data_IF_539257914073
#
_entry.id   IF_539257914073
#
_cell.length_a   1.000
_cell.length_b   1.000
_cell.length_c   1.000
_cell.angle_alpha   90.00
_cell.angle_beta   90.00
_cell.angle_gamma   90.00
#
_symmetry.space_group_name_H-M   'P 1'
#
loop_
_entity.id
_entity.type
_entity.pdbx_description
1 polymer ?
#
# COMPACT_ATOMS: atom_id res chain seq x y z
N UNK A 1 10.25 -12.52 6.37
CA UNK A 1 9.97 -10.64 6.63
C UNK A 1 8.25 -10.38 5.99
N UNK A 2 7.67 -9.38 7.02
CA UNK A 2 6.29 -9.22 6.71
C UNK A 2 6.69 -7.66 6.35
N UNK A 3 6.00 -7.47 5.17
CA UNK A 3 5.35 -6.22 5.22
C UNK A 3 3.55 -5.86 5.18
N UNK A 4 3.61 -4.69 5.65
CA UNK A 4 2.33 -4.30 5.83
C UNK A 4 2.02 -2.73 5.32
N UNK A 5 0.45 -3.29 4.63
CA UNK A 5 0.02 -1.86 4.08
C UNK A 5 -1.20 -1.39 4.72
N UNK A 6 -1.65 -0.15 5.36
CA UNK A 6 -3.01 0.02 5.93
C UNK A 6 -2.64 1.61 5.31
N UNK A 7 -4.09 1.57 4.50
CA UNK A 7 -4.86 2.57 4.30
C UNK A 7 -5.89 3.53 5.18
N UNK A 8 -5.43 4.55 5.05
CA UNK A 8 -6.63 4.98 6.32
C UNK A 8 -8.25 5.06 5.97
N UNK A 9 -8.81 4.48 6.91
CA UNK A 9 -9.97 3.98 6.71
C UNK A 9 -10.27 2.86 6.22
N UNK A 10 -8.88 1.92 5.97
CA UNK A 10 -9.72 0.53 5.38
C UNK A 10 -8.62 -0.36 6.17
N UNK A 11 -8.98 -1.58 5.91
CA UNK A 11 -8.13 -2.53 6.54
C UNK A 11 -6.92 -2.95 6.28
N UNK A 12 -6.18 -3.67 6.45
CA UNK A 12 -4.24 -3.46 5.78
C UNK A 12 -4.67 -4.66 5.48
N UNK A 13 -3.47 -4.80 5.05
CA UNK A 13 -3.10 -6.00 4.04
C UNK A 13 -1.26 -6.19 4.51
N UNK A 14 -1.30 -7.63 4.40
CA UNK A 14 0.07 -8.37 4.89
C UNK A 14 0.85 -9.33 3.55
N UNK A 15 1.93 -9.10 3.59
CA UNK A 15 2.60 -9.61 2.53
C UNK A 15 3.70 -10.32 3.30
N UNK A 16 4.48 -11.50 2.49
CA UNK A 16 5.96 -11.89 2.90
C UNK A 16 6.51 -12.17 1.86
N UNK A 17 6.16 -11.45 0.65
CA UNK A 17 7.28 -11.46 -0.17
C UNK A 17 7.37 -9.83 -1.03
N UNK A 18 8.34 -9.64 -1.35
CA UNK A 18 8.69 -7.78 -1.29
C UNK A 18 7.96 -7.72 -2.94
N UNK A 19 8.58 -8.28 -3.81
CA UNK A 19 7.56 -7.87 -5.01
C UNK A 19 6.24 -7.74 -4.85
N UNK A 20 5.69 -8.87 -3.98
CA UNK A 20 4.13 -8.44 -4.17
C UNK A 20 3.83 -7.59 -3.46
N UNK A 21 4.26 -6.87 -2.06
CA UNK A 21 4.13 -5.84 -1.64
C UNK A 21 4.45 -4.37 -2.26
N UNK A 22 5.52 -4.47 -3.29
CA UNK A 22 5.82 -3.55 -4.09
C UNK A 22 4.57 -3.33 -5.16
N UNK A 23 4.31 -4.78 -5.79
CA UNK A 23 3.10 -4.78 -6.47
C UNK A 23 1.83 -3.96 -6.64
N UNK A 24 1.38 -4.01 -4.90
CA UNK A 24 0.41 -3.56 -3.99
C UNK A 24 0.59 -2.17 -3.68
N UNK A 25 1.93 -1.75 -3.73
CA UNK A 25 1.59 -0.27 -3.45
C UNK A 25 1.92 0.62 -4.82
N UNK A 26 2.26 -0.16 -5.84
CA UNK A 26 1.97 0.69 -7.05
C UNK A 26 0.79 0.97 -6.98
N UNK A 27 -0.02 -0.70 -7.13
CA UNK A 27 -1.83 -0.38 -7.56
C UNK A 27 -1.89 0.72 -6.76
N UNK A 28 -1.82 0.66 -5.38
CA UNK A 28 -3.07 1.84 -4.71
C UNK A 28 -2.26 3.31 -4.71
N UNK A 29 -1.37 3.58 -5.30
CA UNK A 29 -0.67 4.63 -6.32
C UNK A 29 -0.99 5.09 -7.67
N UNK A 30 -1.22 3.93 -7.85
CA UNK A 30 -2.28 4.10 -9.58
C UNK A 30 -3.22 4.30 -9.56
N UNK A 31 -4.41 3.65 -8.15
CA UNK A 31 -5.72 4.05 -7.70
C UNK A 31 -5.97 5.62 -7.29
N UNK A 32 -5.27 6.27 -6.54
CA UNK A 32 -5.46 7.48 -6.33
C UNK A 32 -5.10 8.18 -7.10
N UNK A 33 -3.85 8.23 -8.36
CA UNK A 33 -3.82 9.05 -9.25
C UNK A 33 -5.16 9.25 -10.10
N UNK A 34 -5.47 7.69 -10.40
CA UNK A 34 -6.80 7.95 -11.34
C UNK A 34 -8.27 8.30 -10.95
N UNK A 35 -7.87 8.86 -8.87
CA UNK A 35 -9.04 9.61 -8.80
C UNK A 35 -8.31 10.92 -8.73
N UNK A 36 -7.19 11.63 -8.83
CA UNK A 36 -7.28 12.86 -9.08
C UNK A 36 -5.97 13.35 -7.85
N UNK A 37 -6.26 12.13 -6.72
CA UNK A 37 -5.41 12.65 -5.57
C UNK A 37 -4.16 12.66 -5.83
N UNK A 38 -3.52 13.95 -5.21
CA UNK A 38 -2.26 14.28 -5.50
C UNK A 38 -0.86 13.45 -4.10
N UNK A 39 -1.87 13.40 -3.28
CA UNK A 39 -1.27 12.71 -2.16
C UNK A 39 -2.10 11.77 -1.48
N UNK A 40 -2.18 11.06 -0.62
CA UNK A 40 -2.55 9.86 -0.07
C UNK A 40 -1.73 9.32 1.04
N UNK A 41 -2.45 9.17 2.40
CA UNK A 41 -1.58 8.11 3.45
C UNK A 41 -1.80 7.08 3.57
N UNK A 42 -0.61 6.51 3.85
CA UNK A 42 -0.77 5.16 3.99
C UNK A 42 0.49 4.99 4.98
N UNK A 43 0.06 3.70 5.73
CA UNK A 43 1.18 3.24 6.38
C UNK A 43 2.16 1.79 6.46
N UNK A 44 2.59 2.07 5.61
CA UNK A 44 4.11 0.96 5.75
C UNK A 44 4.58 0.53 6.98
N UNK A 45 5.16 -0.91 7.07
CA UNK A 45 5.39 -1.38 8.65
C UNK A 45 6.36 -2.65 8.00
N UNK A 46 7.61 -2.99 7.81
CA UNK A 46 8.65 -3.54 7.63
C UNK A 46 9.28 -4.79 8.71
N UNK A 47 9.07 -6.12 9.01
CA UNK A 47 9.19 -6.75 10.12
C UNK A 47 11.02 -7.74 9.50
#
# INVERSE_FOLDING_TARGET
MNYYIGESGSTGRYFDNFNDFVSALRDLANTHETEGEETFEVEVIRD
#
